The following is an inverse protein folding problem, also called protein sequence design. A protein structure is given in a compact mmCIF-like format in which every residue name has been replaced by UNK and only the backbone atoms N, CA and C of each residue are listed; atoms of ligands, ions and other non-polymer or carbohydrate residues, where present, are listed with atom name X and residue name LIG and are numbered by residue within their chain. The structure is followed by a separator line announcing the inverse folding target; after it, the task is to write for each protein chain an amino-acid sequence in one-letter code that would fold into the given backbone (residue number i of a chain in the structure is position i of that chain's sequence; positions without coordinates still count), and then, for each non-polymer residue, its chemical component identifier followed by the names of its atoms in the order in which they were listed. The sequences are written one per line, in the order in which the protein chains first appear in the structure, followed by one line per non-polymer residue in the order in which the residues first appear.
data_IF_461952453313
#
_entry.id   IF_461952453313
#
_cell.length_a   1.000
_cell.length_b   1.000
_cell.length_c   1.000
_cell.angle_alpha   90.00
_cell.angle_beta   90.00
_cell.angle_gamma   90.00
#
_symmetry.space_group_name_H-M   'P 1'
#
loop_
_entity.id
_entity.type
_entity.pdbx_description
1 polymer ?
#
# COMPACT_ATOMS: atom_id res chain seq x y z
N UNK A 1 -23.56 6.38 -39.69
CA UNK A 1 -23.59 5.28 -38.93
C UNK A 1 -24.49 5.88 -36.99
N UNK A 2 -25.24 4.77 -36.41
CA UNK A 2 -26.27 4.96 -35.28
C UNK A 2 -24.90 5.79 -34.45
N UNK A 3 -25.36 6.65 -33.35
CA UNK A 3 -25.10 7.45 -32.02
C UNK A 3 -24.42 6.09 -31.52
N UNK A 4 -25.41 4.74 -31.21
CA UNK A 4 -24.56 3.71 -30.35
C UNK A 4 -23.52 2.82 -30.95
N UNK A 5 -23.54 2.77 -32.18
CA UNK A 5 -22.31 2.02 -33.00
C UNK A 5 -21.06 3.44 -32.87
N UNK A 6 -20.86 4.47 -32.78
CA UNK A 6 -19.92 5.52 -32.27
C UNK A 6 -19.49 5.06 -30.94
N UNK A 7 -20.16 5.48 -29.97
CA UNK A 7 -20.19 5.16 -28.49
C UNK A 7 -19.96 3.39 -28.21
N UNK A 8 -20.12 2.33 -28.97
CA UNK A 8 -19.57 1.35 -28.77
C UNK A 8 -18.10 1.34 -29.10
N UNK A 9 -17.75 1.86 -30.44
CA UNK A 9 -16.25 1.71 -30.81
C UNK A 9 -15.35 2.74 -30.04
N UNK A 10 -15.67 4.15 -29.44
CA UNK A 10 -14.62 4.90 -28.39
C UNK A 10 -14.99 3.88 -27.12
N UNK A 11 -15.66 3.45 -26.45
CA UNK A 11 -15.47 2.16 -25.93
C UNK A 11 -14.95 1.35 -25.55
N UNK A 12 -14.72 0.24 -26.88
CA UNK A 12 -13.67 -0.78 -27.33
C UNK A 12 -12.28 -0.04 -27.22
N UNK A 13 -11.85 1.19 -27.89
CA UNK A 13 -10.67 1.22 -28.33
C UNK A 13 -10.17 1.69 -26.33
N UNK A 14 -10.93 2.21 -25.44
CA UNK A 14 -10.54 2.41 -23.69
C UNK A 14 -10.45 1.21 -23.78
N UNK A 15 -10.78 0.18 -23.95
CA UNK A 15 -10.89 -1.17 -23.50
C UNK A 15 -9.64 -1.96 -24.16
N UNK A 16 -9.24 -2.34 -25.08
CA UNK A 16 -8.17 -2.47 -26.01
C UNK A 16 -6.76 -1.76 -25.10
N UNK A 17 -6.51 -0.89 -24.80
CA UNK A 17 -5.73 -0.28 -24.48
C UNK A 17 -6.08 0.92 -22.66
N UNK A 18 -5.68 -0.09 -21.66
CA UNK A 18 -6.66 0.50 -20.47
C UNK A 18 -5.88 1.49 -19.44
N UNK A 19 -4.26 1.62 -19.96
CA UNK A 19 -3.92 2.28 -19.23
C UNK A 19 -3.62 3.92 -20.49
N UNK A 20 -3.96 3.97 -21.50
CA UNK A 20 -3.65 5.11 -22.35
C UNK A 20 -4.92 6.01 -22.12
N UNK A 21 -4.54 7.62 -22.18
CA UNK A 21 -5.34 8.18 -21.63
C UNK A 21 -6.16 8.58 -22.65
N UNK A 22 -5.38 8.97 -24.30
CA UNK A 22 -5.68 9.07 -24.91
C UNK A 22 -7.35 8.53 -25.80
N UNK A 23 -7.16 7.41 -25.84
CA UNK A 23 -8.60 7.01 -25.88
C UNK A 23 -10.06 7.61 -25.30
N UNK A 24 -9.59 7.86 -23.58
CA UNK A 24 -10.41 7.86 -22.77
C UNK A 24 -11.12 9.86 -22.88
N UNK A 25 -9.69 10.60 -23.62
CA UNK A 25 -9.84 11.39 -23.86
C UNK A 25 -10.42 11.75 -24.88
N UNK A 26 -10.72 11.34 -25.99
CA UNK A 26 -11.44 11.08 -27.02
C UNK A 26 -13.16 10.64 -26.34
N UNK A 27 -12.92 9.78 -26.30
CA UNK A 27 -14.57 9.61 -25.54
C UNK A 27 -14.58 10.47 -24.48
N UNK A 28 -13.83 11.38 -23.94
CA UNK A 28 -14.73 12.45 -23.11
C UNK A 28 -15.14 13.68 -24.20
N UNK A 29 -14.20 14.04 -25.42
CA UNK A 29 -14.36 14.71 -26.37
C UNK A 29 -16.08 14.55 -27.34
N UNK A 30 -16.20 12.98 -27.01
CA UNK A 30 -17.74 12.85 -27.55
C UNK A 30 -18.80 12.96 -26.63
N UNK A 31 -18.24 12.58 -25.41
CA UNK A 31 -19.59 13.20 -24.65
C UNK A 31 -19.77 14.47 -24.23
N UNK A 32 -18.86 15.35 -24.25
CA UNK A 32 -18.83 16.79 -24.03
C UNK A 32 -20.07 17.36 -25.22
N UNK A 33 -19.73 17.03 -26.60
CA UNK A 33 -20.89 17.29 -27.24
C UNK A 33 -21.87 16.73 -27.49
N UNK A 34 -22.54 16.24 -26.29
CA UNK A 34 -23.57 15.62 -25.90
C UNK A 34 -23.80 15.89 -24.55
N UNK A 35 -23.18 16.84 -23.81
CA UNK A 35 -23.20 17.49 -22.88
C UNK A 35 -23.34 16.72 -21.87
N UNK A 36 -22.71 15.34 -21.67
CA UNK A 36 -22.53 14.62 -20.18
C UNK A 36 -21.29 14.79 -19.41
N UNK A 37 -21.75 15.27 -18.43
CA UNK A 37 -20.79 15.67 -17.49
C UNK A 37 -19.57 14.67 -17.23
N UNK A 38 -19.62 13.48 -17.28
CA UNK A 38 -18.89 12.14 -17.67
C UNK A 38 -17.50 12.36 -18.24
N UNK A 39 -17.68 13.30 -19.42
CA UNK A 39 -16.32 13.91 -20.25
C UNK A 39 -15.57 15.02 -19.31
N UNK A 40 -16.10 15.50 -18.58
CA UNK A 40 -15.14 16.91 -17.83
C UNK A 40 -14.44 15.56 -16.98
N UNK A 41 -15.61 14.80 -15.84
CA UNK A 41 -15.03 13.65 -14.97
C UNK A 41 -13.79 13.28 -15.41
N UNK A 42 -14.25 12.35 -16.70
CA UNK A 42 -12.55 11.43 -17.32
C UNK A 42 -11.67 12.29 -17.31
N UNK A 43 -11.76 13.72 -17.88
CA UNK A 43 -10.13 14.66 -17.96
C UNK A 43 -9.66 14.63 -16.67
N UNK A 44 -10.29 14.91 -15.36
CA UNK A 44 -10.25 15.02 -13.95
C UNK A 44 -9.06 14.63 -13.78
N UNK A 45 -10.28 13.05 -13.41
CA UNK A 45 -9.29 12.02 -13.17
C UNK A 45 -7.95 11.20 -14.09
N UNK A 46 -7.97 11.65 -15.57
CA UNK A 46 -6.68 11.84 -16.11
C UNK A 46 -5.64 12.29 -15.71
N UNK A 47 -6.04 13.74 -15.49
CA UNK A 47 -5.27 15.14 -15.10
C UNK A 47 -4.39 14.16 -13.53
N UNK A 48 -5.41 13.99 -13.14
CA UNK A 48 -4.63 13.60 -11.71
C UNK A 48 -4.19 12.58 -11.59
N UNK A 49 -3.89 11.18 -12.07
CA UNK A 49 -3.27 10.38 -12.82
C UNK A 49 -2.00 10.62 -13.25
N UNK A 50 -1.88 11.58 -14.12
CA UNK A 50 -0.61 12.05 -14.63
C UNK A 50 0.15 12.99 -13.56
N UNK A 51 -0.44 13.69 -12.28
CA UNK A 51 0.43 13.58 -11.31
C UNK A 51 1.40 14.98 -11.85
N UNK A 52 1.52 15.73 -12.49
CA UNK A 52 2.42 16.75 -13.24
C UNK A 52 2.23 17.52 -12.39
N UNK A 53 0.62 18.49 -11.61
CA UNK A 53 -0.08 19.52 -12.08
C UNK A 53 0.18 19.81 -10.67
N UNK A 54 0.91 21.50 -10.75
CA UNK A 54 1.33 21.96 -8.82
C UNK A 54 0.21 21.49 -7.94
N UNK A 55 0.40 21.45 -7.06
CA UNK A 55 -0.21 20.99 -5.48
C UNK A 55 -1.87 21.57 -5.65
N UNK A 56 -1.92 23.32 -5.45
CA UNK A 56 -2.89 23.63 -5.59
C UNK A 56 -3.65 23.46 -7.00
N UNK A 57 -3.52 23.05 -8.02
CA UNK A 57 -4.21 22.65 -9.14
C UNK A 57 -4.61 21.11 -8.74
N UNK A 58 -4.05 20.78 -8.50
CA UNK A 58 -4.04 19.13 -7.71
C UNK A 58 -5.20 18.89 -6.37
N UNK A 59 -5.56 19.52 -5.71
CA UNK A 59 -6.03 20.07 -4.78
C UNK A 59 -7.60 20.33 -5.50
N UNK A 60 -7.68 21.27 -6.16
CA UNK A 60 -8.73 21.95 -7.18
C UNK A 60 -9.39 20.91 -8.12
N UNK A 61 -8.82 19.97 -8.59
CA UNK A 61 -8.81 18.97 -9.40
C UNK A 61 -9.77 17.66 -8.63
N UNK A 62 -9.13 17.43 -7.33
CA UNK A 62 -9.66 16.40 -6.30
C UNK A 62 -11.06 16.88 -5.82
N UNK A 63 -10.99 18.52 -5.88
CA UNK A 63 -12.44 18.95 -5.16
C UNK A 63 -13.03 18.55 -6.15
N UNK A 64 -13.16 18.66 -7.46
CA UNK A 64 -14.09 18.94 -8.90
C UNK A 64 -14.48 17.46 -9.00
N UNK A 65 -13.51 16.32 -9.05
CA UNK A 65 -13.80 14.83 -8.80
C UNK A 65 -14.69 14.46 -8.24
N UNK A 66 -14.94 15.16 -7.00
CA UNK A 66 -16.04 14.70 -5.83
C UNK A 66 -17.01 15.68 -6.15
N UNK A 67 -17.22 16.77 -6.74
CA UNK A 67 -18.23 16.99 -6.82
C UNK A 67 -18.92 16.13 -7.88
N UNK A 68 -18.13 15.86 -9.33
CA UNK A 68 -18.47 15.31 -10.05
C UNK A 68 -19.33 13.91 -9.75
N UNK A 69 -18.50 13.06 -9.18
CA UNK A 69 -19.05 11.73 -8.13
C UNK A 69 -20.39 11.98 -7.59
N UNK A 70 -20.21 13.05 -6.87
CA UNK A 70 -21.65 13.47 -6.13
C UNK A 70 -22.83 13.77 -6.61
N UNK A 71 -22.56 14.40 -7.43
CA UNK A 71 -24.12 14.57 -8.77
C UNK A 71 -23.97 13.69 -9.54
N UNK A 72 -23.36 12.35 -9.77
CA UNK A 72 -23.45 11.40 -11.25
C UNK A 72 -22.75 10.15 -10.64
N UNK A 73 -23.55 9.69 -9.79
CA UNK A 73 -22.56 8.29 -9.13
C UNK A 73 -23.24 7.08 -10.32
N UNK A 74 -24.16 7.78 -10.95
CA UNK A 74 -24.67 6.48 -11.86
C UNK A 74 -24.73 7.01 -13.19
N UNK A 75 -23.26 7.08 -13.59
CA UNK A 75 -23.57 7.64 -15.35
C UNK A 75 -24.15 5.82 -16.18
N UNK A 76 -25.47 6.08 -16.64
CA UNK A 76 -26.31 5.03 -16.95
C UNK A 76 -25.83 3.79 -17.62
N UNK A 77 -24.48 3.60 -17.82
CA UNK A 77 -23.90 2.24 -18.82
C UNK A 77 -22.88 1.43 -17.86
N UNK A 78 -22.63 1.79 -16.60
CA UNK A 78 -21.62 0.94 -15.67
C UNK A 78 -22.51 1.00 -14.54
N UNK A 79 -23.43 0.97 -14.11
CA UNK A 79 -24.48 0.76 -13.00
C UNK A 79 -24.56 -0.93 -13.24
N UNK A 80 -24.53 -1.23 -14.35
CA UNK A 80 -24.99 -3.11 -13.96
C UNK A 80 -23.85 -4.21 -13.87
N UNK A 81 -22.33 -3.36 -13.85
CA UNK A 81 -21.49 -4.46 -13.14
C UNK A 81 -21.83 -4.74 -11.57
N UNK A 82 -21.80 -6.04 -11.05
CA UNK A 82 -22.33 -6.42 -10.32
C UNK A 82 -21.33 -6.59 -9.20
N UNK A 83 -20.82 -5.23 -9.16
CA UNK A 83 -19.53 -5.19 -8.02
C UNK A 83 -20.19 -4.28 -6.44
N UNK A 84 -19.82 -4.94 -5.55
CA UNK A 84 -19.59 -4.15 -4.34
C UNK A 84 -18.57 -2.71 -3.99
N UNK A 85 -19.17 -2.02 -3.62
CA UNK A 85 -18.11 -0.60 -3.76
C UNK A 85 -17.38 -0.02 -5.35
N UNK A 86 -18.07 -0.13 -6.17
CA UNK A 86 -17.01 0.58 -7.38
C UNK A 86 -16.65 1.53 -7.68
N UNK A 87 -15.23 1.41 -7.72
CA UNK A 87 -14.79 3.07 -8.08
C UNK A 87 -14.02 3.27 -9.30
N UNK A 88 -13.95 4.56 -9.61
CA UNK A 88 -13.89 5.07 -11.12
C UNK A 88 -12.62 5.13 -11.07
N UNK A 89 -11.84 5.01 -12.13
CA UNK A 89 -10.11 5.12 -12.66
C UNK A 89 -10.54 5.67 -13.81
N UNK A 90 -9.79 6.76 -13.96
CA UNK A 90 -9.93 7.60 -15.29
C UNK A 90 -11.15 8.00 -15.79
N UNK A 91 -11.99 7.76 -15.39
CA UNK A 91 -13.51 8.10 -15.62
C UNK A 91 -14.35 6.81 -15.90
N UNK A 92 -14.00 5.53 -15.61
CA UNK A 92 -14.16 4.45 -15.82
C UNK A 92 -14.32 3.46 -14.96
N UNK A 93 -15.62 2.62 -14.29
CA UNK A 93 -15.29 1.21 -13.16
C UNK A 93 -13.78 0.95 -13.29
N UNK A 94 -13.00 0.72 -12.68
CA UNK A 94 -11.85 0.48 -12.88
C UNK A 94 -10.97 -0.73 -11.52
N UNK A 95 -11.97 -0.49 -10.49
CA UNK A 95 -12.26 -1.37 -9.16
C UNK A 95 -13.39 -1.39 -9.04
N UNK A 96 -13.37 -2.87 -7.55
CA UNK A 96 -14.31 -3.01 -7.09
C UNK A 96 -13.86 -4.27 -6.44
N UNK A 97 -15.10 -4.51 -5.27
CA UNK A 97 -15.65 -6.08 -4.68
C UNK A 97 -16.35 -6.99 -5.50
N UNK A 98 -15.63 -7.89 -5.68
CA UNK A 98 -16.27 -9.30 -6.60
C UNK A 98 -16.48 -10.46 -5.30
N UNK A 99 -17.40 -10.87 -5.16
CA UNK A 99 -18.13 -12.19 -4.24
C UNK A 99 -17.35 -13.05 -5.21
N UNK A 100 -15.61 -13.79 -4.89
CA UNK A 100 -15.52 -15.29 -4.90
C UNK A 100 -16.03 -16.39 -5.74
N UNK A 101 -17.59 -16.46 -5.01
CA UNK A 101 -18.71 -17.13 -5.75
C UNK A 101 -19.11 -16.57 -6.90
N UNK A 102 -18.93 -15.79 -7.77
CA UNK A 102 -19.32 -15.40 -8.90
C UNK A 102 -17.97 -15.14 -9.67
N UNK A 103 -16.83 -14.99 -9.30
CA UNK A 103 -15.50 -14.51 -10.17
C UNK A 103 -15.71 -15.41 -11.68
N UNK A 104 -15.88 -16.53 -11.62
CA UNK A 104 -16.13 -17.53 -12.93
C UNK A 104 -17.25 -16.78 -14.07
N UNK A 105 -18.37 -16.66 -13.48
CA UNK A 105 -19.43 -16.47 -14.16
C UNK A 105 -19.44 -14.89 -14.46
N UNK A 106 -18.90 -13.95 -13.72
CA UNK A 106 -18.93 -12.62 -13.67
C UNK A 106 -17.67 -12.01 -14.51
N UNK A 107 -16.58 -12.68 -14.32
CA UNK A 107 -14.88 -12.03 -14.35
C UNK A 107 -14.63 -12.05 -15.64
N UNK A 108 -15.44 -12.57 -16.70
CA UNK A 108 -15.11 -12.36 -18.21
C UNK A 108 -15.96 -10.85 -18.73
N UNK A 109 -17.35 -11.33 -18.43
CA UNK A 109 -17.83 -9.88 -18.79
C UNK A 109 -17.53 -8.43 -17.84
N UNK A 110 -16.66 -8.55 -16.53
CA UNK A 110 -16.72 -7.48 -15.87
C UNK A 110 -15.48 -6.98 -16.86
N UNK A 111 -14.61 -7.40 -17.40
CA UNK A 111 -13.13 -6.83 -17.86
C UNK A 111 -13.78 -6.90 -19.61
N UNK A 112 -14.93 -7.49 -19.88
CA UNK A 112 -15.12 -6.98 -21.12
C UNK A 112 -15.99 -5.65 -21.45
N UNK A 113 -16.88 -4.99 -19.77
CA UNK A 113 -17.64 -3.98 -19.94
C UNK A 113 -17.11 -3.05 -19.53
N UNK A 114 -16.02 -3.24 -18.93
CA UNK A 114 -14.74 -2.13 -18.16
C UNK A 114 -13.43 -2.18 -18.41
N UNK A 115 -12.91 -1.26 -18.26
CA UNK A 115 -11.42 -1.03 -17.92
C UNK A 115 -11.10 -1.56 -16.61
N UNK A 116 -11.18 -2.72 -16.10
CA UNK A 116 -10.95 -3.18 -14.93
C UNK A 116 -9.40 -3.40 -14.33
N UNK A 117 -8.69 -2.46 -13.71
CA UNK A 117 -7.72 -2.16 -13.29
C UNK A 117 -7.02 -3.65 -11.87
N UNK A 118 -8.20 -3.01 -11.34
CA UNK A 118 -8.01 -3.80 -9.94
C UNK A 118 -9.35 -4.71 -9.35
N UNK A 119 -8.98 -5.78 -8.46
CA UNK A 119 -10.23 -6.43 -8.33
C UNK A 119 -9.92 -7.06 -6.71
N UNK A 120 -10.95 -6.82 -6.08
CA UNK A 120 -11.00 -6.98 -4.35
C UNK A 120 -11.95 -8.49 -4.26
N UNK A 121 -11.43 -9.63 -4.52
CA UNK A 121 -12.29 -10.53 -4.34
C UNK A 121 -12.15 -11.27 -3.16
N UNK A 122 -13.83 -11.37 -2.26
CA UNK A 122 -14.14 -11.60 -0.95
C UNK A 122 -14.69 -13.13 -0.30
N UNK A 123 -14.99 -13.81 -0.11
CA UNK A 123 -15.77 -14.32 0.64
C UNK A 123 -15.99 -15.99 -0.14
N UNK A 124 -15.24 -16.61 -0.12
CA UNK A 124 -15.35 -18.17 -0.47
C UNK A 124 -14.14 -18.66 -0.03
N UNK A 125 -14.36 -20.19 0.64
CA UNK A 125 -13.21 -20.91 0.48
C UNK A 125 -13.72 -21.85 -0.91
N UNK A 126 -12.10 -22.34 -1.02
CA UNK A 126 -12.34 -23.48 -2.20
C UNK A 126 -12.63 -23.28 -3.71
N UNK A 127 -11.83 -21.93 -3.99
CA UNK A 127 -11.88 -21.97 -5.69
C UNK A 127 -10.61 -21.44 -5.99
N UNK A 128 -9.60 -21.38 -5.39
CA UNK A 128 -8.22 -20.70 -5.96
C UNK A 128 -7.88 -21.70 -6.90
N UNK A 129 -8.01 -22.69 -7.57
CA UNK A 129 -7.51 -23.42 -8.89
C UNK A 129 -7.97 -23.02 -10.01
N UNK A 130 -9.54 -22.87 -9.36
CA UNK A 130 -10.24 -22.53 -10.81
C UNK A 130 -10.07 -20.99 -10.74
N UNK A 131 -9.30 -19.99 -10.11
CA UNK A 131 -9.39 -18.99 -9.95
C UNK A 131 -8.21 -18.59 -11.21
N UNK A 132 -7.19 -19.80 -10.89
CA UNK A 132 -5.54 -20.02 -11.45
C UNK A 132 -5.80 -19.87 -12.77
N UNK A 133 -6.97 -20.48 -13.49
CA UNK A 133 -7.80 -20.60 -14.79
C UNK A 133 -7.80 -19.89 -15.65
N UNK A 134 -8.30 -18.64 -14.69
CA UNK A 134 -9.23 -17.67 -15.62
C UNK A 134 -8.54 -16.31 -16.29
N UNK A 135 -9.14 -16.34 -17.53
CA UNK A 135 -7.89 -15.83 -18.26
C UNK A 135 -7.94 -14.01 -18.21
N UNK A 136 -9.32 -13.69 -17.80
CA UNK A 136 -9.47 -12.23 -17.41
C UNK A 136 -8.40 -11.64 -16.17
N UNK A 137 -7.94 -12.76 -15.16
CA UNK A 137 -6.28 -12.31 -14.46
C UNK A 137 -5.52 -11.28 -15.08
N UNK A 138 -5.30 -11.63 -16.42
CA UNK A 138 -4.28 -11.30 -17.14
C UNK A 138 -4.54 -9.78 -17.61
N UNK A 139 -5.61 -9.56 -17.55
CA UNK A 139 -5.91 -8.12 -17.68
C UNK A 139 -5.69 -7.20 -15.76
N UNK A 140 -5.33 -7.34 -14.68
CA UNK A 140 -5.75 -6.99 -13.94
C UNK A 140 -4.40 -6.47 -13.17
N UNK A 141 -3.80 -5.32 -12.89
CA UNK A 141 -2.88 -5.09 -11.89
C UNK A 141 -2.60 -5.03 -11.19
N UNK A 142 -3.90 -4.86 -9.80
CA UNK A 142 -4.27 -4.89 -8.61
C UNK A 142 -5.14 -6.31 -8.26
N UNK A 143 -4.64 -7.37 -7.50
CA UNK A 143 -5.83 -8.31 -7.63
C UNK A 143 -5.74 -8.23 -5.31
N UNK A 144 -6.61 -8.41 -4.84
CA UNK A 144 -6.90 -8.32 -3.00
C UNK A 144 -7.49 -10.05 -3.21
N UNK A 145 -7.03 -10.96 -2.57
CA UNK A 145 -7.76 -11.89 -2.30
C UNK A 145 -7.57 -11.64 -0.70
N UNK A 146 -8.03 -10.68 -0.08
CA UNK A 146 -8.21 -10.57 1.57
C UNK A 146 -9.59 -11.02 2.50
N UNK A 147 -9.33 -11.62 3.07
CA UNK A 147 -9.98 -12.81 4.07
C UNK A 147 -10.33 -13.69 3.60
N UNK A 148 -9.63 -14.42 2.47
CA UNK A 148 -9.84 -15.83 2.07
C UNK A 148 -9.38 -16.90 2.31
N UNK A 149 -10.11 -18.16 3.16
CA UNK A 149 -9.57 -19.31 3.45
C UNK A 149 -9.26 -20.05 2.17
N UNK A 150 -8.01 -20.20 2.01
CA UNK A 150 -7.32 -21.19 0.74
C UNK A 150 -7.79 -22.97 1.27
N UNK A 151 -8.10 -23.43 0.45
CA UNK A 151 -7.58 -25.04 0.31
C UNK A 151 -6.16 -25.18 0.79
N UNK A 152 -5.63 -26.41 1.73
CA UNK A 152 -4.09 -26.60 1.63
C UNK A 152 -3.57 -26.98 0.07
N UNK A 153 -2.55 -26.63 -0.42
CA UNK A 153 -1.95 -26.76 -1.58
C UNK A 153 -2.85 -26.10 -2.41
N UNK A 154 -4.38 -25.37 -2.45
CA UNK A 154 -4.56 -24.51 -3.90
C UNK A 154 -3.46 -23.23 -3.94
N UNK A 155 -3.20 -23.00 -3.10
CA UNK A 155 -2.69 -21.20 -3.46
C UNK A 155 -1.37 -21.79 -4.42
N UNK A 156 -0.16 -23.02 -4.51
CA UNK A 156 0.55 -23.05 -4.87
C UNK A 156 -0.04 -23.34 -6.49
N UNK A 157 -1.26 -23.76 -7.07
CA UNK A 157 -1.89 -23.81 -8.35
C UNK A 157 -2.05 -22.55 -8.47
N UNK A 158 -2.61 -21.59 -7.59
CA UNK A 158 -2.88 -20.24 -8.25
C UNK A 158 -1.70 -19.56 -8.89
N UNK A 159 -0.21 -19.72 -7.59
CA UNK A 159 0.98 -19.33 -7.90
C UNK A 159 1.63 -19.76 -9.48
N UNK A 160 1.00 -20.66 -9.40
CA UNK A 160 1.47 -21.04 -11.49
C UNK A 160 0.55 -20.35 -12.28
N UNK A 161 -0.25 -19.83 -11.92
CA UNK A 161 -1.48 -19.56 -13.20
C UNK A 161 -0.40 -18.46 -14.32
N UNK A 162 -0.93 -19.04 -15.52
CA UNK A 162 -0.38 -18.07 -16.69
C UNK A 162 -0.87 -16.68 -16.65
N UNK A 163 -1.83 -15.72 -15.73
CA UNK A 163 -2.56 -15.12 -16.58
C UNK A 163 -1.86 -14.24 -15.35
N UNK A 164 -0.90 -14.08 -14.28
CA UNK A 164 -0.44 -13.34 -13.38
C UNK A 164 0.73 -12.47 -14.26
N UNK A 165 0.86 -12.36 -15.39
CA UNK A 165 1.88 -11.59 -16.42
C UNK A 165 1.95 -10.18 -15.95
N UNK A 166 0.94 -9.57 -15.72
CA UNK A 166 0.26 -8.35 -15.81
C UNK A 166 0.32 -7.81 -14.44
N UNK A 167 0.04 -8.47 -13.29
CA UNK A 167 -0.12 -8.08 -11.68
C UNK A 167 1.42 -7.60 -11.42
N UNK A 168 0.77 -5.92 -10.75
CA UNK A 168 1.95 -5.10 -10.33
C UNK A 168 1.93 -5.29 -8.86
N UNK A 169 0.06 -5.72 -7.99
CA UNK A 169 0.18 -5.63 -6.31
C UNK A 169 -0.97 -6.41 -6.36
N UNK A 170 0.05 -7.50 -4.68
CA UNK A 170 -0.85 -8.90 -4.81
C UNK A 170 -1.32 -8.37 -3.37
N UNK A 171 -2.42 -8.77 -2.68
CA UNK A 171 -2.59 -8.49 -1.30
C UNK A 171 -3.09 -9.69 -0.82
N UNK A 172 -2.88 -10.17 -0.31
CA UNK A 172 -3.20 -11.72 0.72
C UNK A 172 -3.24 -11.56 1.76
N UNK A 173 -4.05 -10.63 2.40
CA UNK A 173 -4.40 -10.36 4.17
C UNK A 173 -4.96 -11.48 4.99
N UNK A 174 -5.25 -11.71 5.65
CA UNK A 174 -5.88 -12.66 7.21
C UNK A 174 -6.30 -13.51 6.35
N UNK A 175 -5.33 -14.07 5.63
CA UNK A 175 -5.21 -15.90 5.04
C UNK A 175 -4.98 -16.71 5.76
N UNK A 176 -4.94 -18.00 5.41
CA UNK A 176 -4.32 -19.15 6.36
C UNK A 176 -3.18 -19.38 5.32
N UNK A 177 -2.14 -18.31 4.93
CA UNK A 177 -1.10 -19.24 4.30
C UNK A 177 -0.29 -20.09 5.11
N UNK A 178 0.08 -21.27 4.42
CA UNK A 178 1.58 -21.81 4.64
C UNK A 178 2.44 -21.99 4.18
N UNK A 179 3.65 -22.34 4.94
CA UNK A 179 4.98 -22.23 4.56
C UNK A 179 5.24 -22.67 3.03
N UNK A 180 4.52 -23.61 2.18
CA UNK A 180 4.53 -24.07 0.97
C UNK A 180 4.57 -22.94 0.22
N UNK A 181 2.95 -22.18 0.79
CA UNK A 181 2.59 -21.05 -0.32
C UNK A 181 3.47 -19.91 -0.76
N UNK A 182 4.23 -19.10 0.19
CA UNK A 182 4.98 -18.53 0.23
C UNK A 182 6.05 -18.69 -0.33
N UNK A 183 7.03 -20.07 -0.56
CA UNK A 183 8.10 -20.77 -1.68
C UNK A 183 6.74 -20.58 -2.77
N UNK A 184 5.74 -21.11 -2.87
CA UNK A 184 5.57 -21.09 -4.25
C UNK A 184 5.44 -19.77 -4.69
N UNK A 185 5.12 -18.54 -4.39
CA UNK A 185 4.82 -17.36 -4.62
C UNK A 185 6.33 -16.90 -4.92
N UNK A 186 7.08 -17.45 -4.22
CA UNK A 186 8.87 -16.87 -4.33
C UNK A 186 9.33 -17.60 -5.56
N UNK A 187 8.55 -18.36 -6.06
CA UNK A 187 8.74 -19.33 -7.15
C UNK A 187 7.76 -18.74 -8.69
N UNK A 188 6.98 -18.01 -8.19
CA UNK A 188 6.08 -17.56 -9.44
C UNK A 188 6.87 -17.08 -10.48
N UNK A 189 6.64 -17.60 -11.90
CA UNK A 189 7.77 -17.66 -12.62
C UNK A 189 6.83 -16.52 -13.78
N UNK A 190 5.14 -16.50 -13.41
CA UNK A 190 4.54 -15.05 -13.95
C UNK A 190 4.16 -14.02 -13.60
N UNK A 191 5.20 -13.61 -11.85
CA UNK A 191 4.64 -12.18 -11.33
C UNK A 191 6.01 -11.60 -11.32
N UNK A 192 6.27 -11.29 -12.59
CA UNK A 192 7.66 -10.50 -12.96
C UNK A 192 7.41 -8.93 -12.93
N UNK A 193 5.96 -8.94 -12.82
CA UNK A 193 6.21 -7.00 -12.57
C UNK A 193 5.62 -6.89 -11.74
N UNK A 194 5.77 -7.60 -10.35
CA UNK A 194 5.09 -7.67 -9.30
C UNK A 194 5.79 -6.27 -8.35
N UNK A 195 5.41 -5.55 -8.02
CA UNK A 195 5.92 -4.23 -7.54
C UNK A 195 5.49 -4.06 -5.96
N UNK A 196 4.11 -4.16 -5.41
CA UNK A 196 3.76 -4.46 -4.03
C UNK A 196 3.08 -5.98 -3.96
N UNK A 197 3.81 -6.26 -2.70
CA UNK A 197 3.28 -7.67 -2.03
C UNK A 197 3.12 -7.15 -0.43
N UNK A 198 1.62 -7.67 -0.27
CA UNK A 198 0.75 -7.47 1.15
C UNK A 198 0.64 -8.98 1.71
N UNK A 199 1.41 -9.11 2.57
CA UNK A 199 1.06 -10.91 3.57
C UNK A 199 0.44 -10.67 5.10
N UNK A 200 -0.28 -9.68 5.39
CA UNK A 200 -0.28 -9.19 6.85
C UNK A 200 -1.19 -9.89 7.30
N UNK A 201 -1.16 -10.45 8.34
CA UNK A 201 -2.07 -11.69 9.42
C UNK A 201 -2.57 -12.57 8.96
N UNK A 202 -1.02 -13.32 8.07
CA UNK A 202 -1.03 -14.25 7.94
C UNK A 202 -0.54 -15.54 8.70
N UNK A 203 -0.49 -16.78 8.59
CA UNK A 203 -0.22 -17.39 9.77
C UNK A 203 1.21 -18.46 9.25
N UNK A 204 1.86 -17.55 8.74
CA UNK A 204 3.83 -17.79 8.23
C UNK A 204 4.08 -18.11 9.06
N UNK A 205 4.99 -19.29 9.35
CA UNK A 205 5.92 -19.95 10.09
C UNK A 205 7.39 -19.54 9.04
N UNK A 206 8.13 -19.41 10.27
CA UNK A 206 9.60 -18.69 10.24
C UNK A 206 10.14 -18.72 9.17
N UNK A 207 10.34 -19.59 8.12
CA UNK A 207 10.99 -20.23 6.85
C UNK A 207 10.68 -19.02 5.99
N UNK A 208 9.51 -18.26 5.71
CA UNK A 208 9.16 -17.51 4.37
C UNK A 208 9.42 -16.21 3.66
N UNK A 209 10.14 -15.97 4.59
CA UNK A 209 10.84 -14.09 4.35
C UNK A 209 12.43 -14.75 3.75
N UNK A 210 12.89 -15.29 4.01
CA UNK A 210 14.05 -15.41 3.54
C UNK A 210 14.00 -15.71 1.89
N UNK A 211 13.14 -17.12 1.90
CA UNK A 211 12.55 -17.08 0.43
C UNK A 211 12.10 -16.31 -0.45
N UNK A 212 11.02 -15.68 0.16
CA UNK A 212 10.56 -14.02 -0.61
C UNK A 212 11.67 -13.38 -0.55
N UNK A 213 12.41 -12.91 -0.63
CA UNK A 213 13.64 -12.22 -0.10
C UNK A 213 14.17 -12.60 -1.33
N UNK A 214 14.81 -13.92 -1.11
CA UNK A 214 15.39 -14.19 -2.55
C UNK A 214 14.61 -15.07 -3.65
N UNK A 215 14.05 -14.64 -3.86
CA UNK A 215 12.78 -15.02 -5.15
C UNK A 215 13.43 -14.42 -6.16
N UNK A 216 13.89 -15.27 -7.61
CA UNK A 216 14.43 -14.86 -8.71
C UNK A 216 13.74 -14.11 -9.41
N UNK A 217 12.16 -14.30 -8.97
CA UNK A 217 11.02 -13.59 -10.14
C UNK A 217 10.60 -12.00 -9.29
N UNK A 218 11.21 -11.40 -8.40
CA UNK A 218 10.33 -10.45 -7.39
C UNK A 218 11.44 -9.43 -7.93
N UNK A 219 12.11 -8.82 -9.14
CA UNK A 219 12.86 -8.35 -9.54
C UNK A 219 12.43 -6.67 -9.76
N UNK A 220 11.42 -6.39 -9.51
CA UNK A 220 10.64 -4.92 -9.33
C UNK A 220 10.08 -4.59 -7.74
N UNK A 221 9.79 -5.70 -7.02
CA UNK A 221 9.45 -5.56 -5.82
C UNK A 221 10.09 -4.25 -4.90
N UNK A 222 8.88 -3.44 -4.35
CA UNK A 222 9.16 -2.28 -4.07
C UNK A 222 8.68 -1.79 -2.57
N UNK A 223 7.71 -2.75 -2.51
CA UNK A 223 6.65 -2.59 -1.05
C UNK A 223 6.66 -3.88 -0.88
N UNK A 224 6.95 -4.44 0.14
CA UNK A 224 6.87 -5.74 1.02
C UNK A 224 6.44 -5.44 2.39
N UNK A 225 4.73 -5.82 2.78
CA UNK A 225 4.29 -6.39 4.18
C UNK A 225 4.21 -7.53 4.20
N UNK A 226 4.23 -7.45 5.53
CA UNK A 226 3.99 -9.00 6.19
C UNK A 226 3.56 -9.18 7.72
N UNK A 227 3.43 -9.86 8.15
CA UNK A 227 3.10 -10.55 9.57
C UNK A 227 4.43 -11.14 10.28
N UNK A 228 5.28 -11.18 10.47
CA UNK A 228 6.12 -12.51 10.80
C UNK A 228 5.77 -13.52 11.83
N UNK A 229 6.00 -14.98 11.93
CA UNK A 229 5.39 -15.93 13.18
C UNK A 229 6.65 -15.08 13.85
N UNK A 230 6.58 -15.25 15.19
CA UNK A 230 7.07 -15.29 16.41
C UNK A 230 9.14 -15.27 15.91
N UNK A 231 9.53 -14.39 15.64
CA UNK A 231 11.02 -14.41 15.40
C UNK A 231 12.04 -13.46 15.90
N UNK A 232 12.95 -13.99 16.19
CA UNK A 232 14.03 -13.19 16.68
C UNK A 232 14.99 -12.20 15.58
N UNK A 233 13.91 -11.81 14.36
CA UNK A 233 14.28 -11.06 13.32
C UNK A 233 15.52 -11.12 12.17
N UNK A 234 16.33 -12.81 12.66
CA UNK A 234 17.58 -13.03 11.88
C UNK A 234 17.35 -12.85 10.00
N UNK A 235 16.10 -13.03 9.91
CA UNK A 235 15.57 -13.36 9.02
C UNK A 235 16.22 -12.42 7.41
N UNK A 236 16.32 -11.02 8.21
CA UNK A 236 16.92 -10.08 7.58
C UNK A 236 18.64 -9.98 6.69
N UNK A 237 19.19 -10.70 7.30
CA UNK A 237 20.68 -11.36 7.99
C UNK A 237 21.01 -12.43 6.48
N UNK A 238 20.23 -13.12 6.57
CA UNK A 238 20.15 -13.88 4.85
C UNK A 238 19.45 -13.47 3.79
N UNK A 239 18.62 -12.44 4.05
CA UNK A 239 17.97 -11.55 2.92
C UNK A 239 18.83 -11.48 1.83
N UNK A 240 18.55 -11.49 0.52
CA UNK A 240 18.93 -11.25 -0.60
C UNK A 240 18.21 -10.20 -1.34
N UNK A 241 17.29 -9.52 -0.52
CA UNK A 241 16.28 -8.36 -1.41
C UNK A 241 17.02 -7.80 -2.35
N UNK A 242 17.27 -7.53 -3.31
CA UNK A 242 16.71 -7.02 -4.16
C UNK A 242 17.48 -5.31 -3.88
N UNK A 243 17.99 -4.71 -4.52
CA UNK A 243 18.12 -3.33 -3.91
C UNK A 243 17.03 -2.22 -4.73
N UNK A 244 15.49 -2.76 -5.19
CA UNK A 244 14.37 -2.33 -6.01
C UNK A 244 13.51 -2.08 -4.07
N UNK A 245 13.94 -2.73 -3.23
CA UNK A 245 12.86 -2.66 -2.15
C UNK A 245 12.82 -1.05 -1.03
N UNK A 246 11.60 -0.16 -1.72
CA UNK A 246 11.43 1.25 -1.20
C UNK A 246 10.85 1.31 0.18
N UNK A 247 10.17 0.06 0.68
CA UNK A 247 8.74 -0.01 1.67
C UNK A 247 9.22 -1.46 2.22
N UNK A 248 8.95 -1.04 3.29
CA UNK A 248 9.01 -2.47 4.30
C UNK A 248 8.50 -2.13 5.36
N UNK A 249 7.14 -2.72 5.67
CA UNK A 249 5.85 -3.00 6.62
C UNK A 249 5.99 -4.48 7.44
N UNK A 250 5.95 -4.24 8.42
CA UNK A 250 6.43 -5.86 9.29
C UNK A 250 4.94 -5.10 10.57
N UNK A 251 3.85 -6.02 10.48
CA UNK A 251 3.04 -5.64 11.61
C UNK A 251 3.47 -7.03 12.66
N UNK A 252 3.52 -6.85 13.84
CA UNK A 252 3.94 -7.36 15.01
C UNK A 252 2.09 -7.23 15.88
N UNK A 253 1.73 -8.53 16.73
CA UNK A 253 0.58 -8.50 17.20
C UNK A 253 0.89 -8.55 19.05
N UNK A 254 0.29 -7.89 19.72
CA UNK A 254 0.86 -7.57 21.01
C UNK A 254 0.31 -9.31 21.77
N UNK A 255 0.47 -9.76 22.36
CA UNK A 255 2.10 -9.55 23.28
C UNK A 255 3.06 -9.99 22.71
N UNK A 256 2.95 -10.76 21.47
CA UNK A 256 3.82 -11.99 21.39
C UNK A 256 5.23 -10.89 20.01
N UNK A 257 4.80 -9.51 19.94
CA UNK A 257 6.09 -8.91 18.93
C UNK A 257 7.05 -8.32 19.38
N UNK A 258 7.59 -8.79 20.36
CA UNK A 258 8.63 -7.10 21.63
C UNK A 258 9.99 -7.31 20.97
N UNK A 259 10.14 -8.25 20.69
CA UNK A 259 11.74 -8.39 20.17
C UNK A 259 11.86 -8.21 18.77
N UNK A 260 10.78 -8.35 17.61
CA UNK A 260 10.77 -8.05 16.12
C UNK A 260 11.60 -6.53 15.96
N UNK A 261 11.33 -5.75 16.33
CA UNK A 261 11.26 -4.69 15.72
C UNK A 261 12.45 -4.20 16.20
N UNK A 262 13.29 -4.42 17.70
CA UNK A 262 14.56 -4.83 18.09
C UNK A 262 15.60 -5.66 17.23
N UNK A 263 15.20 -6.66 16.94
CA UNK A 263 16.10 -7.38 15.71
C UNK A 263 16.46 -6.43 14.03
N UNK A 264 15.20 -5.85 13.70
CA UNK A 264 14.81 -5.37 12.22
C UNK A 264 16.19 -4.21 12.74
N UNK A 265 16.38 -3.56 13.84
CA UNK A 265 16.89 -2.24 13.50
C UNK A 265 18.52 -2.51 14.04
N UNK A 266 18.40 -3.83 14.96
CA UNK A 266 20.52 -3.96 14.86
C UNK A 266 20.82 -4.69 13.73
N UNK A 267 19.66 -5.62 12.88
CA UNK A 267 20.56 -6.13 11.36
C UNK A 267 20.60 -4.91 10.37
N UNK A 268 19.57 -3.65 10.48
CA UNK A 268 19.86 -2.67 9.73
C UNK A 268 21.15 -1.52 10.18
N UNK A 269 21.22 -1.58 11.83
CA UNK A 269 22.18 -1.11 11.84
C UNK A 269 23.31 -1.47 11.90
N UNK A 270 23.94 -2.59 11.76
CA UNK A 270 24.61 -3.68 11.85
C UNK A 270 25.93 -3.61 10.42
N UNK A 271 24.05 -3.44 9.30
CA UNK A 271 24.29 -4.12 8.07
C UNK A 271 23.75 -2.73 6.87
N UNK A 272 24.45 -1.69 7.22
CA UNK A 272 24.10 -0.68 6.43
C UNK A 272 23.41 -0.15 4.52
N UNK A 273 24.24 -1.46 4.25
CA UNK A 273 24.45 -1.47 2.79
C UNK A 273 22.93 -2.74 2.51
N UNK A 274 22.36 -3.27 3.68
CA UNK A 274 21.56 -4.35 3.54
C UNK A 274 19.96 -3.38 3.39
N UNK A 275 19.10 -3.62 1.86
CA UNK A 275 18.27 -2.56 1.29
C UNK A 275 18.70 -1.23 1.45
N UNK A 276 19.63 -1.22 0.57
CA UNK A 276 20.09 0.64 0.53
C UNK A 276 19.25 1.61 -0.35
N UNK A 277 18.14 1.07 -0.68
CA UNK A 277 16.93 1.74 -1.58
C UNK A 277 15.74 2.01 -0.16
N UNK A 278 16.15 1.80 0.57
CA UNK A 278 14.93 1.52 1.69
C UNK A 278 14.35 3.13 1.82
N UNK A 279 13.33 3.75 1.49
CA UNK A 279 12.45 4.85 1.63
C UNK A 279 11.57 5.35 3.10
N UNK A 280 10.63 3.54 3.09
CA UNK A 280 9.86 3.58 4.47
C UNK A 280 9.67 2.69 5.28
N UNK A 281 9.87 2.39 6.58
CA UNK A 281 10.23 1.52 7.33
C UNK A 281 8.87 1.44 8.43
N UNK A 282 8.30 0.81 8.43
CA UNK A 282 7.13 0.58 9.43
C UNK A 282 6.99 -0.58 10.49
N UNK A 283 7.29 -0.27 11.74
CA UNK A 283 7.96 -1.74 12.51
C UNK A 283 6.61 -1.44 13.95
N UNK A 284 5.48 -1.03 13.42
CA UNK A 284 4.69 -0.69 14.71
C UNK A 284 4.42 -1.78 15.13
N UNK A 285 3.98 -1.42 16.11
CA UNK A 285 4.03 -2.51 17.79
C UNK A 285 4.78 -4.02 17.61
N UNK A 286 6.57 -3.21 16.96
CA UNK A 286 7.27 -4.54 17.30
C UNK A 286 8.06 -4.66 18.35
N UNK A 287 7.66 -3.84 19.49
CA UNK A 287 8.67 -3.43 20.78
C UNK A 287 9.83 -3.34 20.56
N UNK A 288 10.12 -2.27 19.77
CA UNK A 288 11.20 -1.19 19.60
C UNK A 288 11.80 -0.81 21.01
N UNK A 289 12.96 -1.36 21.64
CA UNK A 289 13.48 -0.26 22.98
C UNK A 289 14.19 0.33 22.73
N UNK A 290 14.38 1.57 23.59
CA UNK A 290 14.87 2.73 23.16
C UNK A 290 16.94 2.89 23.12
N UNK A 291 16.78 1.82 23.68
CA UNK A 291 18.82 1.71 23.40
C UNK A 291 19.22 1.15 21.95
N UNK A 292 18.24 0.25 21.23
CA UNK A 292 18.21 -0.13 20.40
C UNK A 292 17.99 0.98 18.91
N UNK A 293 17.28 1.67 19.47
CA UNK A 293 16.35 2.82 18.53
C UNK A 293 17.16 4.14 18.54
N UNK A 294 18.25 4.29 19.34
CA UNK A 294 19.64 4.84 19.16
C UNK A 294 20.59 4.18 18.95
N UNK A 295 20.77 3.18 19.01
CA UNK A 295 21.66 2.55 18.48
C UNK A 295 21.53 2.95 16.60
N UNK A 296 20.16 2.45 16.25
CA UNK A 296 19.82 3.17 15.03
C UNK A 296 19.80 4.30 14.49
N UNK A 297 19.62 4.95 15.19
CA UNK A 297 19.48 6.56 14.59
C UNK A 297 21.13 7.07 14.61
N UNK A 298 22.11 6.41 15.73
CA UNK A 298 23.13 7.03 15.46
C UNK A 298 24.27 5.75 14.17
N UNK A 299 23.29 4.88 13.76
CA UNK A 299 24.30 4.03 12.80
C UNK A 299 24.37 5.23 11.53
N UNK A 300 23.48 6.11 11.32
CA UNK A 300 23.48 7.62 10.60
C UNK A 300 24.09 6.83 9.14
N UNK A 301 23.79 5.49 8.24
CA UNK A 301 24.18 5.41 7.05
C UNK A 301 23.01 4.76 6.15
N UNK A 302 21.48 5.92 6.38
CA UNK A 302 20.34 5.75 5.54
C UNK A 302 20.06 6.68 4.73
N UNK A 303 20.54 7.54 3.95
CA UNK A 303 19.95 8.56 3.01
C UNK A 303 18.59 8.71 2.32
N UNK A 304 18.47 7.66 2.33
CA UNK A 304 16.67 7.31 1.24
C UNK A 304 15.57 7.20 2.21
N UNK A 305 15.82 7.24 3.84
CA UNK A 305 14.56 6.76 4.61
C UNK A 305 14.16 8.28 4.66
N UNK A 306 12.96 8.46 4.46
CA UNK A 306 12.17 9.19 5.03
C UNK A 306 10.77 9.00 5.80
N UNK A 307 10.28 8.14 5.68
CA UNK A 307 9.01 7.58 6.74
C UNK A 307 9.65 6.36 7.89
N UNK A 308 9.55 6.77 8.70
CA UNK A 308 9.43 5.93 10.30
C UNK A 308 8.55 5.78 10.65
N UNK A 309 7.72 4.49 11.64
CA UNK A 309 6.96 4.25 11.89
C UNK A 309 7.13 3.26 12.93
N UNK A 310 7.12 3.56 14.31
CA UNK A 310 7.38 2.59 15.67
C UNK A 310 6.00 2.79 16.62
N UNK A 311 4.51 3.24 16.01
CA UNK A 311 4.06 2.99 17.05
C UNK A 311 3.49 2.03 18.14
N UNK A 312 3.77 2.10 19.61
CA UNK A 312 3.57 0.93 20.23
C UNK A 312 4.82 0.76 20.72
N UNK A 313 5.75 1.78 20.78
CA UNK A 313 7.46 0.88 20.94
C UNK A 313 7.68 1.83 22.09
N UNK A 314 8.57 1.25 22.79
CA UNK A 314 9.07 1.99 24.54
C UNK A 314 10.02 2.90 23.90
N UNK A 315 9.54 4.46 23.42
CA UNK A 315 10.35 5.09 22.56
C UNK A 315 10.48 6.78 23.96
N UNK A 316 10.75 6.84 24.33
CA UNK A 316 10.80 8.07 25.60
C UNK A 316 11.39 9.35 25.49
N UNK A 317 11.53 10.36 26.01
CA UNK A 317 12.34 11.12 25.92
C UNK A 317 14.33 11.51 25.66
N UNK A 318 14.34 11.26 26.11
CA UNK A 318 16.25 10.80 25.68
C UNK A 318 16.56 10.23 24.52
N UNK A 319 15.43 9.35 23.93
CA UNK A 319 15.88 8.53 22.56
C UNK A 319 14.68 9.80 21.57
N UNK A 320 14.32 11.03 22.17
CA UNK A 320 13.28 11.79 21.21
C UNK A 320 14.65 12.80 21.49
N UNK A 321 15.67 13.27 22.30
CA UNK A 321 16.18 14.13 22.10
C UNK A 321 17.46 13.79 20.82
N UNK A 322 17.92 12.00 21.10
CA UNK A 322 19.46 12.08 20.70
C UNK A 322 18.59 11.93 18.72
N UNK A 323 16.85 11.41 18.38
CA UNK A 323 16.72 11.36 17.31
C UNK A 323 16.48 13.32 17.10
N UNK A 324 16.43 13.90 17.48
CA UNK A 324 16.32 15.73 17.31
C UNK A 324 17.32 16.35 16.85
N UNK A 325 18.92 15.43 17.54
CA UNK A 325 19.92 15.95 17.24
C UNK A 325 20.33 15.35 16.01
N UNK A 326 19.85 14.04 14.96
CA UNK A 326 20.74 13.00 14.24
C UNK A 326 20.19 13.70 12.64
N UNK A 327 21.17 13.18 11.82
CA UNK A 327 20.80 13.42 10.55
C UNK A 327 19.38 12.96 10.16
N UNK A 328 19.19 11.51 10.55
CA UNK A 328 17.57 11.31 10.09
C UNK A 328 16.52 12.15 10.34
N UNK A 329 16.46 12.93 11.17
CA UNK A 329 15.80 14.11 11.72
C UNK A 329 15.18 15.05 9.87
N UNK A 330 16.64 15.50 9.58
CA UNK A 330 16.69 16.01 8.19
C UNK A 330 16.07 15.54 7.09
N UNK A 331 16.16 14.30 7.59
CA UNK A 331 15.50 13.15 6.01
C UNK A 331 13.77 13.27 6.38
N UNK A 332 13.42 13.01 7.23
CA UNK A 332 12.10 12.06 7.63
C UNK A 332 11.16 13.07 7.10
N UNK A 333 10.23 12.64 6.57
CA UNK A 333 8.76 13.58 6.28
C UNK A 333 7.84 13.21 6.51
N UNK A 334 7.78 11.78 7.37
CA UNK A 334 6.57 11.49 8.11
C UNK A 334 7.29 10.51 9.01
N UNK A 335 7.04 10.75 10.76
CA UNK A 335 7.38 9.70 11.85
C UNK A 335 5.94 9.46 12.44
N UNK A 336 5.69 8.70 12.81
CA UNK A 336 4.33 7.81 13.59
C UNK A 336 4.91 7.47 14.94
N UNK A 337 4.85 8.04 15.97
CA UNK A 337 5.25 7.58 17.28
C UNK A 337 4.13 7.11 18.10
N UNK A 338 3.09 6.65 17.69
CA UNK A 338 1.70 6.77 18.80
C UNK A 338 2.08 5.58 20.12
N UNK A 339 1.33 5.92 21.19
CA UNK A 339 1.61 4.69 22.08
C UNK A 339 3.25 4.79 22.56
N UNK A 340 4.20 5.58 22.61
CA UNK A 340 5.18 6.03 22.88
C UNK A 340 5.38 6.14 24.45
N UNK A 341 6.24 5.66 25.11
CA UNK A 341 7.11 6.18 26.56
C UNK A 341 7.34 7.50 26.74
N UNK A 342 7.11 8.50 25.46
CA UNK A 342 7.81 9.71 25.07
C UNK A 342 6.71 10.34 25.88
N UNK A 343 7.19 11.46 27.36
CA UNK A 343 6.46 12.52 27.65
C UNK A 343 6.35 14.25 26.52
N UNK A 344 5.93 15.33 27.41
CA UNK A 344 5.71 16.56 26.53
C UNK A 344 6.97 16.94 25.81
N UNK A 345 8.08 16.61 26.86
CA UNK A 345 9.38 17.00 26.48
C UNK A 345 10.25 17.07 25.41
N UNK A 346 10.33 14.86 25.68
CA UNK A 346 10.40 14.55 24.26
C UNK A 346 10.30 15.40 23.11
N UNK A 347 8.46 15.73 23.00
CA UNK A 347 7.76 16.03 21.69
C UNK A 347 8.45 17.41 21.52
N UNK A 348 8.51 18.27 22.98
CA UNK A 348 9.29 19.68 22.56
C UNK A 348 10.50 19.59 21.87
N UNK A 349 11.09 18.54 22.16
CA UNK A 349 13.05 18.41 21.62
C UNK A 349 13.05 17.99 20.78
N UNK A 350 11.62 17.39 19.73
CA UNK A 350 11.18 17.14 18.20
C UNK A 350 10.89 18.38 17.31
N UNK A 351 10.31 18.33 18.13
CA UNK A 351 9.31 20.09 17.66
C UNK A 351 10.60 21.40 17.27
N UNK A 352 11.66 21.22 18.43
CA UNK A 352 13.00 22.41 18.43
C UNK A 352 13.67 21.70 17.55
N UNK A 353 13.60 20.64 17.05
CA UNK A 353 14.88 20.04 16.68
C UNK A 353 15.74 21.02 15.48
N UNK A 354 16.85 21.64 15.41
CA UNK A 354 17.30 22.57 14.54
C UNK A 354 17.56 21.95 13.21
N UNK A 355 17.72 20.52 13.11
CA UNK A 355 17.86 20.03 11.65
C UNK A 355 16.41 19.31 11.21
N UNK A 356 15.28 19.67 11.73
CA UNK A 356 14.15 19.36 11.20
C UNK A 356 13.35 19.98 10.38
N UNK A 357 13.07 19.11 8.90
CA UNK A 357 13.03 19.72 7.44
C UNK A 357 11.75 20.17 7.60
N UNK A 358 11.16 21.06 7.09
CA UNK A 358 10.28 21.69 7.19
C UNK A 358 8.70 21.02 5.98
N UNK A 359 7.86 20.99 6.45
CA UNK A 359 6.91 20.23 6.07
C UNK A 359 6.80 18.89 6.34
N UNK A 360 7.55 17.97 7.49
CA UNK A 360 7.50 17.25 7.96
C UNK A 360 6.54 17.23 8.63
N UNK A 361 5.81 15.93 8.77
CA UNK A 361 4.52 15.67 9.32
C UNK A 361 5.06 14.49 10.50
N UNK A 362 4.79 14.60 12.05
CA UNK A 362 5.09 14.08 13.01
C UNK A 362 3.49 13.41 13.57
N UNK A 363 3.27 11.68 13.71
CA UNK A 363 1.97 11.51 13.84
C UNK A 363 2.15 10.84 15.60
N UNK A 364 2.13 11.69 16.52
CA UNK A 364 2.16 11.84 17.62
C UNK A 364 1.02 11.63 19.01
N UNK A 365 0.86 10.83 19.28
CA UNK A 365 -0.71 10.32 19.79
C UNK A 365 -0.63 9.35 20.91
N UNK A 366 -0.79 9.94 22.34
CA UNK A 366 -0.64 8.67 23.24
C UNK A 366 -1.83 9.12 24.07
N UNK A 367 -2.18 8.15 24.53
CA UNK A 367 -3.26 7.89 25.72
C UNK A 367 -3.08 8.47 26.79
N UNK A 368 -1.94 8.58 27.31
CA UNK A 368 -1.24 9.61 27.96
C UNK A 368 -1.78 11.13 28.29
N UNK A 369 -2.47 11.81 27.28
CA UNK A 369 -2.03 13.35 27.14
C UNK A 369 -3.78 13.34 27.58
N UNK A 370 -3.87 14.19 28.37
CA UNK A 370 -5.29 15.12 28.35
C UNK A 370 -5.80 15.56 26.59
N UNK A 371 -6.93 15.85 26.64
CA UNK A 371 -7.54 16.73 25.58
C UNK A 371 -6.61 18.12 26.05
N UNK A 372 -6.67 18.64 27.01
CA UNK A 372 -6.29 20.08 27.36
C UNK A 372 -4.53 20.34 27.19
N UNK A 373 -4.02 18.83 27.12
CA UNK A 373 -2.59 19.07 26.98
C UNK A 373 -2.34 18.91 25.23
N UNK A 374 -3.44 18.02 24.37
CA UNK A 374 -3.25 17.97 23.41
C UNK A 374 -3.49 19.84 22.69
N UNK A 375 -4.42 19.81 22.76
CA UNK A 375 -4.43 21.45 22.67
C UNK A 375 -3.40 22.67 22.42
N UNK A 376 -2.92 22.54 24.05
CA UNK A 376 -1.61 23.23 24.10
C UNK A 376 -0.62 23.08 23.07
N UNK A 377 -0.53 21.57 22.98
CA UNK A 377 0.67 21.01 21.94
C UNK A 377 0.15 21.54 20.46
N UNK A 378 -0.95 21.46 20.10
CA UNK A 378 -1.37 22.23 19.04
C UNK A 378 -1.32 24.00 18.60
N UNK A 379 -1.30 24.60 19.88
CA UNK A 379 -0.61 25.50 19.87
C UNK A 379 0.94 25.92 20.22
N UNK A 380 1.29 25.16 20.92
CA UNK A 380 2.54 25.70 21.57
C UNK A 380 3.48 24.80 20.01
N UNK A 381 3.11 24.45 19.36
CA UNK A 381 3.64 23.43 17.87
C UNK A 381 3.25 23.66 16.47
N UNK A 382 1.87 24.32 16.67
CA UNK A 382 1.37 24.78 14.86
C UNK A 382 1.08 23.19 14.68
N UNK A 383 1.64 23.13 13.17
CA UNK A 383 1.35 21.85 12.11
C UNK A 383 2.38 20.89 12.60
N UNK A 384 3.34 20.82 13.79
CA UNK A 384 3.96 20.02 13.82
C UNK A 384 3.23 19.07 14.95
N UNK A 385 2.92 17.99 14.33
CA UNK A 385 1.86 17.17 15.20
C UNK A 385 0.57 16.39 14.82
N UNK A 386 0.48 16.04 13.63
CA UNK A 386 -1.17 15.16 13.82
C UNK A 386 -1.67 14.90 15.40
N UNK A 387 -1.75 15.71 16.07
CA UNK A 387 -1.91 14.98 17.47
C UNK A 387 -3.97 14.90 17.30
N UNK A 388 -4.45 13.36 16.98
CA UNK A 388 -5.62 13.29 17.14
C UNK A 388 -6.04 13.29 18.32
N UNK A 389 -7.47 14.29 18.73
CA UNK A 389 -8.41 14.02 20.11
C UNK A 389 -9.33 12.98 19.72
N UNK A 390 -9.26 12.22 20.71
CA UNK A 390 -10.50 10.95 20.78
C UNK A 390 -11.50 11.15 20.26
#
# INVERSE_FOLDING_TARGET
MSQAADEAALREAVLKDPLNDLPRLIFADWLDERGSPRGEFIRVQCALAEGTAPTAELKRLRRRERELLYTNWAWDAEAPLKLRKPRFVRGFVGSGILSVQHFHTLGEQLVAEAPLESLTLTAGANRMAKLAQCSWLAQLRELSLDKNDFEPGSFPVFAQSPYLGTLESLTVRRSRLQMIDAEALAQASTLKQLKRLKLDRTRTELADLAVLAASPNFKQLQSLSFHPPRSDGEFLRGAAFNNTLRELEVFAEFPFGHSLGNSIMRTLADAPSLLPSLERLMLNYGGVENHVFVEFVLSNSRPGLHTLGLNGSLIDDEAAYVLASSELMSQLRLLRLHDSAMTIEGIRALARSPRRRKGARFELHSRRFSNRQLEAMRQEFGTFGCFAVQ
#
